data_IF_825790210303
#
_entry.id   IF_825790210303
#
_cell.length_a   1.000
_cell.length_b   1.000
_cell.length_c   1.000
_cell.angle_alpha   90.00
_cell.angle_beta   90.00
_cell.angle_gamma   90.00
#
_symmetry.space_group_name_H-M   'P 1'
#
loop_
_entity.id
_entity.type
_entity.pdbx_description
1 polymer ?
#
# COMPACT_ATOMS: atom_id res chain seq x y z
N UNK A 1 17.26 -1.15 -6.08
CA UNK A 1 16.14 -1.33 -6.30
C UNK A 1 16.94 -3.09 -7.55
N UNK A 2 15.75 -4.09 -7.27
CA UNK A 2 16.36 -5.34 -7.39
C UNK A 2 17.08 -6.52 -6.52
N UNK A 3 15.90 -6.65 -5.69
CA UNK A 3 16.12 -7.56 -4.53
C UNK A 3 15.14 -8.72 -5.22
N UNK A 4 14.78 -10.49 -3.88
CA UNK A 4 14.43 -11.29 -4.39
C UNK A 4 13.24 -11.24 -3.34
N UNK A 5 12.87 -10.25 -2.59
CA UNK A 5 12.24 -9.94 -1.35
C UNK A 5 10.60 -10.64 -1.26
N UNK A 6 10.34 -11.59 -0.51
CA UNK A 6 9.46 -12.12 -1.18
C UNK A 6 7.50 -11.64 -0.06
N UNK A 7 8.24 -10.98 0.69
CA UNK A 7 7.36 -10.23 1.62
C UNK A 7 8.05 -9.19 2.24
N UNK A 8 7.11 -8.02 2.71
CA UNK A 8 7.73 -6.91 3.44
C UNK A 8 8.82 -7.30 4.48
N UNK A 9 9.83 -6.51 4.20
CA UNK A 9 10.96 -7.36 5.60
C UNK A 9 9.97 -6.19 6.94
N UNK A 10 9.98 -7.15 7.62
CA UNK A 10 9.12 -6.70 8.97
C UNK A 10 10.03 -5.72 9.69
N UNK A 11 11.23 -5.59 9.78
CA UNK A 11 12.49 -4.53 9.78
C UNK A 11 11.80 -3.36 9.71
N UNK A 12 11.41 -3.20 8.25
CA UNK A 12 11.14 -1.67 8.30
C UNK A 12 10.07 -1.01 9.33
N UNK A 13 8.71 -1.72 9.29
CA UNK A 13 7.66 -1.58 10.30
C UNK A 13 8.15 -1.43 11.74
N UNK A 14 9.47 -1.48 12.23
CA UNK A 14 9.87 -1.25 13.97
C UNK A 14 10.92 0.43 13.28
N UNK A 15 10.87 1.02 12.53
CA UNK A 15 11.89 2.20 12.03
C UNK A 15 10.69 3.27 11.83
N UNK A 16 10.34 3.71 13.04
CA UNK A 16 9.18 4.43 12.90
C UNK A 16 10.04 6.24 12.03
N UNK A 17 10.34 6.16 11.59
CA UNK A 17 11.53 7.16 11.30
C UNK A 17 11.62 7.21 9.98
N UNK A 18 11.35 6.24 9.73
CA UNK A 18 11.66 6.42 8.26
C UNK A 18 10.42 7.58 7.18
N UNK A 19 10.94 8.07 6.13
CA UNK A 19 9.97 8.55 5.32
C UNK A 19 9.79 8.01 3.62
N UNK A 20 10.65 6.96 3.74
CA UNK A 20 10.53 6.62 1.95
C UNK A 20 10.89 4.92 2.04
N UNK A 21 9.60 4.28 1.14
CA UNK A 21 10.77 2.98 1.12
C UNK A 21 9.90 2.47 -0.16
N UNK A 22 11.18 2.22 -0.86
CA UNK A 22 11.75 1.98 -2.05
C UNK A 22 11.69 0.28 -2.51
N UNK A 23 10.41 -0.50 -2.71
CA UNK A 23 10.88 -1.66 -2.68
C UNK A 23 10.38 -2.39 -4.37
N UNK A 24 10.23 -1.13 -5.01
CA UNK A 24 9.78 -1.70 -6.50
C UNK A 24 10.84 -2.91 -7.03
N UNK A 25 10.46 -3.69 -7.88
CA UNK A 25 11.14 -4.49 -9.05
C UNK A 25 11.14 -5.93 -7.57
N UNK A 26 10.44 -5.77 -6.70
CA UNK A 26 10.94 -7.37 -6.09
C UNK A 26 9.45 -8.53 -6.27
N UNK A 27 9.14 -9.68 -5.11
CA UNK A 27 8.70 -10.38 -4.94
C UNK A 27 7.31 -10.51 -4.49
N UNK A 28 6.68 -9.39 -3.64
CA UNK A 28 6.30 -9.40 -2.54
C UNK A 28 4.71 -9.63 -2.43
N UNK A 29 4.70 -9.99 -2.10
CA UNK A 29 3.17 -10.92 -2.35
C UNK A 29 2.10 -9.65 -1.36
N UNK A 30 2.45 -9.53 -0.17
CA UNK A 30 1.77 -9.53 0.97
C UNK A 30 2.87 -8.13 1.92
N UNK A 31 1.70 -7.11 2.40
CA UNK A 31 2.26 -6.11 3.96
C UNK A 31 1.48 -5.89 4.78
N UNK A 32 1.65 -5.48 5.71
CA UNK A 32 1.00 -5.33 6.82
C UNK A 32 0.38 -4.04 7.29
N UNK A 33 -0.97 -3.74 6.54
CA UNK A 33 -1.51 -2.28 6.58
C UNK A 33 -1.29 -1.98 8.28
N UNK A 34 -1.81 -2.39 9.76
CA UNK A 34 -1.69 -2.07 10.63
C UNK A 34 -0.34 -1.43 11.03
N UNK A 35 0.86 -1.90 10.84
CA UNK A 35 1.95 -1.86 11.08
C UNK A 35 2.50 -0.63 9.97
N UNK A 36 1.78 -0.76 8.89
CA UNK A 36 2.27 0.88 7.65
C UNK A 36 1.47 1.50 8.49
N UNK A 37 0.28 1.63 8.72
CA UNK A 37 -0.47 3.29 9.36
C UNK A 37 0.36 3.60 10.91
N UNK A 38 1.11 2.76 11.44
CA UNK A 38 2.01 3.25 12.98
C UNK A 38 3.27 4.06 12.37
N UNK A 39 3.80 3.84 10.99
CA UNK A 39 4.90 4.39 10.34
C UNK A 39 4.02 6.07 9.80
N UNK A 40 4.58 7.04 10.90
CA UNK A 40 3.63 8.36 10.71
C UNK A 40 4.40 8.76 9.76
N UNK A 41 6.04 8.58 10.04
CA UNK A 41 7.10 9.56 8.54
C UNK A 41 6.76 9.50 7.82
N UNK A 42 5.85 7.96 7.02
CA UNK A 42 6.11 7.30 6.23
C UNK A 42 5.30 8.11 4.90
N UNK A 43 5.83 8.69 3.86
CA UNK A 43 5.41 9.87 2.89
C UNK A 43 5.55 8.99 1.50
N UNK A 44 6.58 8.10 1.13
CA UNK A 44 6.53 7.53 0.23
C UNK A 44 6.97 5.96 0.13
N UNK A 45 5.85 5.10 -0.65
CA UNK A 45 5.85 3.86 -0.76
C UNK A 45 5.94 3.40 -2.17
N UNK A 46 6.99 2.72 -2.48
CA UNK A 46 6.76 2.06 -4.04
C UNK A 46 7.14 1.26 -3.87
N UNK A 47 5.88 0.15 -4.33
CA UNK A 47 5.37 -1.50 -4.24
C UNK A 47 5.56 -1.55 -5.80
N UNK A 48 6.08 -0.83 -6.49
CA UNK A 48 5.68 -1.40 -8.16
C UNK A 48 6.57 -2.65 -8.44
N UNK A 49 5.92 -3.34 -9.35
CA UNK A 49 6.13 -4.62 -10.52
C UNK A 49 6.66 -5.65 -9.10
N UNK A 50 5.63 -6.13 -8.22
CA UNK A 50 5.82 -7.20 -7.35
C UNK A 50 4.66 -8.09 -7.36
N UNK A 51 4.35 -8.71 -6.88
CA UNK A 51 3.42 -9.66 -6.16
C UNK A 51 2.03 -9.67 -5.67
N UNK A 52 2.05 -8.54 -5.47
CA UNK A 52 0.49 -7.78 -4.42
C UNK A 52 -0.62 -8.71 -5.32
N UNK A 53 -1.46 -9.43 -4.92
CA UNK A 53 -2.45 -9.97 -5.29
C UNK A 53 -3.51 -9.26 -4.93
N UNK A 54 -3.70 -8.29 -3.86
CA UNK A 54 -5.09 -7.52 -3.23
C UNK A 54 -4.38 -6.44 -2.34
N UNK A 55 -5.30 -5.39 -2.55
CA UNK A 55 -4.50 -4.45 -1.60
C UNK A 55 -5.65 -3.55 -0.40
N UNK A 56 -4.83 -4.14 0.33
CA UNK A 56 -5.36 -3.86 2.11
C UNK A 56 -6.34 -2.30 1.64
N UNK A 57 -7.71 -2.25 2.09
CA UNK A 57 -8.49 -1.05 1.93
C UNK A 57 -7.54 -0.11 3.19
N UNK A 58 -7.29 -0.85 4.54
CA UNK A 58 -6.71 -0.10 5.50
C UNK A 58 -5.46 1.05 5.04
N UNK A 59 -4.96 0.73 4.02
CA UNK A 59 -4.00 1.14 3.62
C UNK A 59 -4.35 3.31 3.28
N UNK A 60 -5.24 2.74 3.16
CA UNK A 60 -6.44 4.23 2.63
C UNK A 60 -6.13 4.89 4.18
N UNK A 61 -6.03 4.65 5.36
CA UNK A 61 -5.63 5.50 6.33
C UNK A 61 -4.36 5.83 6.85
N UNK A 62 -3.40 5.65 6.18
CA UNK A 62 -1.96 6.43 6.41
C UNK A 62 -2.11 7.45 5.79
N UNK A 63 -2.81 8.51 6.46
CA UNK A 63 -2.79 9.87 6.53
C UNK A 63 -1.63 10.61 5.80
N UNK A 64 -0.37 10.05 6.58
CA UNK A 64 0.89 10.72 6.19
C UNK A 64 1.48 10.62 4.68
N UNK A 65 1.07 9.47 3.60
CA UNK A 65 0.98 9.00 2.45
C UNK A 65 0.79 9.92 1.44
N UNK A 66 1.65 10.43 0.93
CA UNK A 66 1.79 11.10 -0.20
C UNK A 66 1.88 10.76 -1.93
N UNK A 67 3.25 9.66 -1.71
CA UNK A 67 3.50 9.10 -3.00
C UNK A 67 2.97 7.86 -2.39
N UNK A 68 1.96 6.67 -3.09
CA UNK A 68 1.81 5.37 -3.48
C UNK A 68 1.76 4.82 -4.80
N UNK A 69 2.67 4.32 -5.24
CA UNK A 69 3.36 2.86 -6.31
C UNK A 69 2.89 1.49 -6.09
N UNK A 70 1.99 1.46 -7.46
CA UNK A 70 1.45 0.00 -7.03
C UNK A 70 1.58 -0.54 -8.60
N UNK A 71 1.80 0.40 -9.63
CA UNK A 71 1.82 -0.33 -10.92
C UNK A 71 2.55 -1.74 -11.00
N UNK A 72 2.05 -2.56 -11.80
CA UNK A 72 2.85 -3.66 -12.37
C UNK A 72 2.48 -5.03 -11.19
N UNK A 73 1.39 -5.20 -10.33
CA UNK A 73 1.49 -6.06 -9.30
C UNK A 73 -0.22 -6.98 -10.23
N UNK A 74 -0.26 -8.27 -10.15
CA UNK A 74 -1.47 -8.73 -10.56
C UNK A 74 -2.59 -8.57 -9.93
N UNK A 75 -2.72 -7.37 -8.59
CA UNK A 75 -4.38 -7.20 -8.01
C UNK A 75 -5.43 -6.86 -9.27
N UNK A 76 -6.21 -7.21 -9.22
CA UNK A 76 -7.50 -6.79 -9.80
C UNK A 76 -8.37 -5.69 -9.29
N UNK A 77 -8.41 -5.16 -8.24
CA UNK A 77 -8.90 -4.30 -8.07
C UNK A 77 -7.71 -3.53 -6.72
N UNK A 78 -7.88 -1.92 -6.66
CA UNK A 78 -8.47 -0.74 -7.50
C UNK A 78 -7.72 -1.04 -9.25
N UNK A 79 -8.87 -0.55 -9.96
CA UNK A 79 -8.88 -0.60 -11.43
C UNK A 79 -7.38 -0.03 -11.48
N UNK A 80 -6.76 0.38 -13.03
CA UNK A 80 -5.74 0.97 -13.11
C UNK A 80 -6.22 2.39 -13.71
N UNK A 81 -7.73 2.50 -14.16
CA UNK A 81 -8.37 3.51 -14.25
C UNK A 81 -8.35 4.62 -12.68
N UNK A 82 -8.08 4.07 -11.85
CA UNK A 82 -8.03 4.46 -10.36
C UNK A 82 -6.65 5.08 -9.83
N UNK A 83 -5.61 3.88 -10.48
CA UNK A 83 -3.91 3.89 -10.06
C UNK A 83 -3.86 5.30 -11.29
N UNK A 84 -4.47 5.97 -12.34
CA UNK A 84 -3.88 6.71 -12.97
C UNK A 84 -3.96 7.97 -12.75
N UNK A 85 -5.53 7.94 -12.20
CA UNK A 85 -5.62 9.22 -10.97
C UNK A 85 -4.81 10.09 -10.37
N UNK A 86 -3.93 9.10 -9.28
CA UNK A 86 -2.67 9.51 -9.13
C UNK A 86 -2.83 9.02 -7.44
N UNK A 87 -2.31 9.29 -6.76
CA UNK A 87 -2.00 8.64 -4.79
C UNK A 87 -3.35 8.98 -4.15
N UNK A 88 -3.75 10.74 -4.21
CA UNK A 88 -4.57 10.69 -3.24
C UNK A 88 -5.79 9.94 -3.94
N UNK A 89 -6.13 9.79 -5.29
CA UNK A 89 -7.35 8.82 -5.94
C UNK A 89 -7.68 7.50 -5.32
N UNK A 90 -6.26 6.90 -5.48
CA UNK A 90 -5.84 5.71 -4.87
C UNK A 90 -6.41 5.45 -3.44
N UNK A 91 -5.93 6.28 -2.45
CA UNK A 91 -6.03 6.19 -1.11
C UNK A 91 -7.19 6.47 -0.81
N UNK A 92 -7.89 7.13 -1.59
CA UNK A 92 -9.63 8.11 -1.07
C UNK A 92 -10.37 6.39 -1.50
N UNK A 93 -10.36 5.63 -2.63
CA UNK A 93 -10.83 5.23 -2.85
C UNK A 93 -10.74 3.33 -1.88
N UNK A 94 -9.67 3.33 -1.57
CA UNK A 94 -9.17 2.14 -0.53
C UNK A 94 -10.07 2.78 0.88
N UNK A 95 -10.08 3.94 1.27
CA UNK A 95 -10.78 4.54 2.22
C UNK A 95 -12.38 4.23 2.41
N UNK A 96 -12.87 4.51 0.94
CA UNK A 96 -13.70 3.94 1.01
C UNK A 96 -15.00 2.99 1.10
N UNK A 97 -13.82 1.58 0.81
CA UNK A 97 -13.70 0.63 0.85
C UNK A 97 -13.71 0.06 2.05
N UNK A 98 -13.45 0.53 2.79
CA UNK A 98 -13.29 0.29 4.69
C UNK A 98 -14.81 0.56 5.15
N UNK A 99 -15.54 1.84 4.52
CA UNK A 99 -17.10 2.38 5.40
C UNK A 99 -18.01 1.22 4.86
N UNK A 100 -17.76 0.83 3.72
CA UNK A 100 -18.57 -0.47 3.01
C UNK A 100 -18.64 -1.60 3.66
N UNK A 101 -17.94 -2.19 4.34
CA UNK A 101 -17.66 -3.37 5.26
C UNK A 101 -18.03 -3.20 6.70
N UNK A 102 -18.08 -1.88 7.08
CA UNK A 102 -18.83 -2.00 8.18
C UNK A 102 -19.96 -1.78 8.21
N UNK A 103 -21.03 -1.75 6.65
CA UNK A 103 -22.46 -1.52 6.98
C UNK A 103 -22.98 -2.85 6.65
N UNK A 104 -22.69 -3.56 6.27
CA UNK A 104 -22.94 -5.18 6.15
C UNK A 104 -23.42 -6.28 7.08
N UNK A 105 -22.92 -5.57 8.71
CA UNK A 105 -22.99 -6.79 9.50
C UNK A 105 -24.09 -6.09 10.76
N UNK A 106 -25.75 -5.35 10.52
CA UNK A 106 -26.63 -5.50 11.40
C UNK A 106 -27.87 -5.95 10.38
#
# INVERSE_FOLDING_TARGET
AFNRFKIFPNVLYRILTLEAILLGSNQIGSLDPQQLKKMEKLSTLDLQNNDLLQIPPELGNCDNLRVLLLEGNPFRTPRAAILAKGTAAVLEYLRSRISTVAADVN
#
